data_IF_539289337727
#
_entry.id   IF_539289337727
#
_cell.length_a   1.000
_cell.length_b   1.000
_cell.length_c   1.000
_cell.angle_alpha   90.00
_cell.angle_beta   90.00
_cell.angle_gamma   90.00
#
_symmetry.space_group_name_H-M   'P 1'
#
loop_
_entity.id
_entity.type
_entity.pdbx_description
1 polymer ?
#
# COMPACT_ATOMS: atom_id res chain seq x y z
N UNK A 1 -7.23 14.10 -24.84
CA UNK A 1 -6.36 13.51 -25.31
C UNK A 1 -5.91 11.91 -24.77
N UNK A 2 -5.90 11.18 -24.62
CA UNK A 2 -5.03 10.11 -23.99
C UNK A 2 -3.76 10.32 -23.88
N UNK A 3 -2.83 10.43 -22.81
CA UNK A 3 -1.15 10.69 -22.82
C UNK A 3 -0.64 9.58 -23.69
N UNK A 4 -0.02 9.86 -24.51
CA UNK A 4 0.99 8.49 -25.37
C UNK A 4 1.77 7.82 -24.24
N UNK A 5 1.73 6.47 -24.19
CA UNK A 5 2.77 6.25 -23.37
C UNK A 5 3.53 5.35 -23.63
N UNK A 6 4.98 5.81 -23.53
CA UNK A 6 5.82 5.52 -25.01
C UNK A 6 6.22 3.87 -23.72
N UNK A 7 6.10 3.38 -22.86
CA UNK A 7 6.75 2.38 -21.86
C UNK A 7 5.64 1.62 -21.15
N UNK A 8 5.12 0.38 -21.39
CA UNK A 8 4.09 -0.59 -20.43
C UNK A 8 4.63 -0.72 -19.32
N UNK A 9 5.81 -1.23 -19.67
CA UNK A 9 6.42 -2.91 -18.50
C UNK A 9 7.81 -2.20 -17.81
N UNK A 10 7.94 -2.39 -17.24
CA UNK A 10 9.62 -2.05 -16.76
C UNK A 10 11.07 -2.90 -17.57
N UNK A 11 11.76 -2.56 -17.40
CA UNK A 11 12.99 -2.94 -18.27
C UNK A 11 12.88 -3.96 -17.43
N UNK A 12 13.99 -5.22 -17.75
CA UNK A 12 14.28 -6.17 -16.79
C UNK A 12 14.20 -6.49 -15.29
N UNK A 13 13.02 -6.53 -15.08
CA UNK A 13 12.02 -6.70 -13.89
C UNK A 13 12.00 -8.43 -13.73
N UNK A 14 12.66 -9.15 -12.81
CA UNK A 14 12.59 -10.03 -12.13
C UNK A 14 11.88 -10.12 -10.81
N UNK A 15 10.96 -11.38 -10.61
CA UNK A 15 10.44 -11.32 -8.76
C UNK A 15 11.44 -11.25 -8.04
N UNK A 16 10.93 -10.69 -6.72
CA UNK A 16 12.20 -10.98 -5.72
C UNK A 16 11.97 -12.21 -5.35
N UNK A 17 12.63 -12.37 -4.25
CA UNK A 17 12.86 -13.92 -4.26
C UNK A 17 13.69 -13.77 -2.76
N UNK A 18 13.89 -13.41 -1.88
CA UNK A 18 14.08 -13.02 -0.97
C UNK A 18 13.04 -11.99 0.12
N UNK A 19 13.49 -12.03 1.55
CA UNK A 19 12.79 -10.81 2.76
C UNK A 19 13.21 -9.45 2.30
N UNK A 20 14.56 -9.07 1.74
CA UNK A 20 15.01 -7.47 1.72
C UNK A 20 15.08 -7.21 0.36
N UNK A 21 13.46 -6.02 0.04
CA UNK A 21 13.70 -5.59 -1.17
C UNK A 21 14.18 -3.96 -1.32
N UNK A 22 15.00 -4.10 -2.24
CA UNK A 22 15.53 -3.01 -2.77
C UNK A 22 15.05 -2.14 -3.78
N UNK A 23 14.76 -0.88 -4.19
CA UNK A 23 14.09 -0.38 -5.39
C UNK A 23 14.98 1.27 -5.20
N UNK A 24 15.94 1.48 -5.44
CA UNK A 24 16.54 2.70 -5.63
C UNK A 24 16.22 3.41 -6.40
N UNK A 25 16.05 2.83 -7.73
CA UNK A 25 15.12 3.62 -8.83
C UNK A 25 13.53 3.09 -8.64
N UNK A 26 12.78 3.95 -8.64
CA UNK A 26 11.89 3.82 -8.43
C UNK A 26 10.58 3.43 -9.16
N UNK A 27 11.20 3.22 -10.62
CA UNK A 27 10.61 2.71 -12.03
C UNK A 27 9.48 4.24 -12.19
N UNK A 28 9.36 4.08 -13.90
CA UNK A 28 8.83 5.21 -14.92
C UNK A 28 7.84 4.59 -15.73
N UNK A 29 7.16 2.95 -15.68
CA UNK A 29 6.43 2.59 -17.10
C UNK A 29 4.74 2.87 -16.52
N UNK A 30 4.13 2.73 -17.82
CA UNK A 30 2.79 3.28 -17.80
C UNK A 30 2.43 4.57 -17.36
N UNK A 31 1.39 4.86 -16.62
CA UNK A 31 1.35 6.36 -15.58
C UNK A 31 1.99 6.30 -14.74
N UNK A 32 2.66 5.75 -14.30
CA UNK A 32 3.60 6.11 -12.72
C UNK A 32 4.60 7.29 -12.57
N UNK A 33 4.07 8.03 -11.18
CA UNK A 33 4.75 9.12 -11.44
C UNK A 33 5.29 9.05 -9.94
N UNK A 34 5.54 9.96 -9.46
CA UNK A 34 6.19 10.35 -7.72
C UNK A 34 5.51 11.48 -7.12
N UNK A 35 4.19 12.15 -7.99
CA UNK A 35 3.87 13.37 -7.64
C UNK A 35 2.82 13.41 -5.94
N UNK A 36 1.91 12.06 -5.97
CA UNK A 36 1.37 11.86 -5.17
C UNK A 36 2.27 11.45 -3.93
N UNK A 37 2.53 12.12 -2.61
CA UNK A 37 3.20 12.28 -1.09
C UNK A 37 3.22 10.89 -0.68
N UNK A 38 3.93 9.66 -0.81
CA UNK A 38 3.39 8.83 0.11
C UNK A 38 3.27 7.32 -0.69
N UNK A 39 3.19 7.23 -2.24
CA UNK A 39 3.21 6.64 -2.87
C UNK A 39 4.50 5.43 -2.69
N UNK A 40 3.96 4.33 -2.57
CA UNK A 40 5.38 3.39 -2.67
C UNK A 40 5.66 2.97 -4.49
N UNK A 41 6.89 2.62 -4.62
CA UNK A 41 7.69 2.12 -5.69
C UNK A 41 6.00 0.79 -6.61
N UNK A 42 6.11 1.07 -7.42
CA UNK A 42 4.96 0.43 -8.40
C UNK A 42 5.67 -1.44 -8.15
N UNK A 43 7.42 -1.18 -8.43
CA UNK A 43 7.74 -2.63 -8.12
C UNK A 43 7.36 -3.73 -7.06
N UNK A 44 6.90 -2.70 -6.04
CA UNK A 44 6.10 -3.43 -4.57
C UNK A 44 4.79 -4.12 -5.45
N UNK A 45 4.23 -3.35 -5.07
CA UNK A 45 2.34 -3.84 -5.85
C UNK A 45 3.13 -5.29 -7.15
N UNK A 46 3.77 -4.94 -8.26
CA UNK A 46 3.97 -5.42 -9.39
C UNK A 46 4.65 -7.18 -8.73
N UNK A 47 5.52 -7.05 -7.59
CA UNK A 47 5.92 -8.14 -7.11
C UNK A 47 4.68 -8.88 -6.79
N UNK A 48 3.91 -8.26 -5.80
CA UNK A 48 3.05 -8.93 -5.10
C UNK A 48 1.99 -9.43 -5.80
N UNK A 49 1.37 -8.93 -6.48
CA UNK A 49 0.18 -8.84 -7.91
C UNK A 49 0.59 -10.62 -8.16
N UNK A 50 1.83 -10.11 -9.11
CA UNK A 50 2.61 -11.59 -9.99
C UNK A 50 2.56 -12.94 -8.55
N UNK A 51 2.62 -12.28 -7.76
CA UNK A 51 3.42 -13.46 -7.04
C UNK A 51 1.65 -14.32 -6.12
N UNK A 52 0.63 -13.43 -5.91
CA UNK A 52 -0.46 -13.92 -5.03
C UNK A 52 -1.65 -13.80 -5.64
N UNK A 53 -1.64 -13.55 -6.70
CA UNK A 53 -3.01 -13.24 -7.43
C UNK A 53 -2.59 -14.10 -9.34
N UNK A 54 -3.84 -14.76 -9.83
CA UNK A 54 -3.68 -14.89 -10.80
C UNK A 54 -4.52 -13.55 -12.12
N UNK A 55 -4.29 -13.72 -13.35
CA UNK A 55 -5.09 -13.46 -14.06
C UNK A 55 -6.70 -13.58 -14.15
N UNK A 56 -7.41 -12.65 -14.25
CA UNK A 56 -8.72 -12.17 -14.34
C UNK A 56 -9.48 -12.25 -12.23
N UNK A 57 -8.33 -12.05 -11.38
CA UNK A 57 -8.67 -12.46 -9.94
C UNK A 57 -9.36 -10.71 -9.34
N UNK A 58 -9.87 -10.39 -8.18
CA UNK A 58 -10.22 -9.59 -7.91
C UNK A 58 -9.36 -9.17 -6.63
N UNK A 59 -8.36 -7.85 -6.88
CA UNK A 59 -7.46 -7.27 -6.25
C UNK A 59 -8.44 -5.98 -5.50
N UNK A 60 -7.65 -6.33 -4.04
CA UNK A 60 -8.28 -4.62 -3.02
C UNK A 60 -7.48 -4.26 -3.05
N UNK A 61 -7.50 -2.70 -2.67
CA UNK A 61 -6.52 -1.92 -2.10
C UNK A 61 -8.06 -0.48 -1.80
N UNK A 62 -8.09 -0.53 -0.23
CA UNK A 62 -8.46 0.39 0.38
C UNK A 62 -7.80 1.57 1.01
N UNK A 63 -6.47 2.24 0.61
CA UNK A 63 -5.97 3.22 0.77
C UNK A 63 -5.31 3.26 -0.58
N UNK A 64 -5.63 3.70 -2.06
CA UNK A 64 -5.23 3.77 -3.55
C UNK A 64 -4.28 4.97 -3.29
N UNK A 65 -4.21 5.98 -2.19
CA UNK A 65 -3.87 7.31 -2.62
C UNK A 65 -3.29 7.54 -3.92
N UNK A 66 -2.36 7.75 -4.82
CA UNK A 66 -1.61 8.07 -6.07
C UNK A 66 -2.33 6.82 -6.95
N UNK A 67 -2.42 5.32 -6.46
CA UNK A 67 -3.18 4.35 -7.41
C UNK A 67 -1.95 3.79 -8.01
N UNK A 68 -0.98 3.73 -7.51
CA UNK A 68 0.25 2.87 -7.82
C UNK A 68 -0.64 1.44 -7.97
N UNK A 69 -1.30 0.80 -6.92
CA UNK A 69 -1.57 -0.36 -7.05
C UNK A 69 -2.67 -0.65 -8.27
N UNK A 70 -3.37 0.05 -8.36
CA UNK A 70 -4.30 0.23 -9.55
C UNK A 70 -3.91 0.17 -10.87
N UNK A 71 -3.02 0.74 -11.06
CA UNK A 71 -2.11 0.84 -12.38
C UNK A 71 -1.10 -0.92 -12.52
N UNK A 72 -0.91 -1.45 -11.74
CA UNK A 72 -0.04 -2.08 -11.94
C UNK A 72 -1.26 -3.36 -11.78
N UNK A 73 -2.50 -3.34 -10.80
CA UNK A 73 -3.88 -4.34 -11.52
C UNK A 73 -4.38 -4.39 -12.78
N UNK A 74 -4.45 -3.38 -13.18
CA UNK A 74 -4.61 -3.03 -14.61
C UNK A 74 -4.06 -4.05 -15.82
N UNK A 75 -2.41 -3.45 -15.45
CA UNK A 75 -1.60 -3.82 -16.28
C UNK A 75 -1.16 -4.92 -16.52
N UNK A 76 -1.38 -6.10 -15.42
CA UNK A 76 -1.38 -7.51 -14.89
C UNK A 76 -2.25 -8.01 -14.89
N UNK A 77 -3.22 -7.90 -15.48
CA UNK A 77 -4.69 -8.39 -16.11
C UNK A 77 -5.54 -8.94 -15.14
N UNK A 78 -5.01 -8.33 -13.80
CA UNK A 78 -6.30 -8.44 -12.89
C UNK A 78 -7.58 -7.32 -12.46
N UNK A 79 -8.55 -7.60 -12.02
CA UNK A 79 -9.78 -6.57 -11.56
C UNK A 79 -9.83 -5.91 -10.57
N UNK A 80 -9.38 -5.18 -10.54
CA UNK A 80 -9.21 -4.09 -9.19
C UNK A 80 -10.63 -3.33 -8.77
N UNK A 81 -10.53 -3.58 -7.61
CA UNK A 81 -11.89 -2.52 -6.51
C UNK A 81 -10.45 -1.43 -5.52
N UNK A 82 -10.68 0.09 -5.93
CA UNK A 82 -9.83 1.01 -4.93
C UNK A 82 -10.99 1.77 -4.42
N UNK A 83 -10.01 2.47 -3.35
CA UNK A 83 -11.15 3.08 -2.00
C UNK A 83 -10.28 3.91 -1.53
N UNK A 84 -10.66 5.18 -1.15
CA UNK A 84 -9.87 6.01 -0.56
C UNK A 84 -10.94 7.06 0.20
N UNK A 85 -10.46 7.53 1.38
CA UNK A 85 -11.80 8.64 1.51
C UNK A 85 -11.44 10.29 1.09
N UNK A 86 -10.26 10.11 0.19
CA UNK A 86 -9.84 11.36 -0.29
C UNK A 86 -10.24 11.48 -1.73
N UNK A 87 -11.03 12.52 -2.12
CA UNK A 87 -11.59 12.57 -3.45
C UNK A 87 -10.72 13.13 -4.77
N UNK A 88 -9.88 14.23 -3.94
CA UNK A 88 -8.25 13.97 -4.48
C UNK A 88 -7.91 13.18 -5.30
N UNK A 89 -7.17 12.21 -4.54
CA UNK A 89 -6.69 11.03 -4.91
C UNK A 89 -7.38 10.05 -5.26
N UNK A 90 -8.70 10.36 -5.39
CA UNK A 90 -9.31 9.05 -6.59
C UNK A 90 -9.63 9.81 -7.81
N UNK A 91 -10.09 11.25 -7.88
CA UNK A 91 -9.49 11.91 -9.49
C UNK A 91 -8.13 11.42 -9.82
N UNK A 92 -6.74 11.35 -9.22
CA UNK A 92 -5.91 10.89 -9.75
C UNK A 92 -5.83 9.75 -10.28
N UNK A 93 -6.36 9.14 -9.42
CA UNK A 93 -6.49 7.81 -9.68
C UNK A 93 -7.13 6.90 -11.27
N UNK A 94 -7.99 7.90 -11.65
CA UNK A 94 -9.00 8.06 -12.42
C UNK A 94 -8.27 8.23 -13.67
N UNK A 95 -7.61 9.15 -13.84
CA UNK A 95 -6.74 9.95 -14.23
C UNK A 95 -5.58 9.01 -14.83
N UNK A 96 -4.56 8.32 -13.77
CA UNK A 96 -3.80 7.32 -14.00
C UNK A 96 -3.92 6.51 -15.05
N UNK A 97 -5.27 5.61 -14.63
CA UNK A 97 -5.93 3.98 -15.17
C UNK A 97 -6.62 4.83 -16.19
N UNK A 98 -7.07 5.94 -16.84
CA UNK A 98 -7.55 6.06 -18.49
C UNK A 98 -6.35 5.91 -19.48
N UNK A 99 -6.21 4.41 -19.65
CA UNK A 99 -5.56 3.60 -20.54
C UNK A 99 -5.97 2.96 -21.33
N UNK A 100 -6.06 2.40 -22.15
CA UNK A 100 -6.10 1.08 -23.04
C UNK A 100 -5.23 0.60 -23.97
N UNK A 101 -4.94 -1.11 -23.57
CA UNK A 101 -4.52 -1.61 -23.81
C UNK A 101 -4.62 -3.12 -24.07
N UNK A 102 -4.48 -4.06 -25.14
CA UNK A 102 -4.94 -5.56 -24.79
C UNK A 102 -4.51 -6.31 -23.66
N UNK A 103 -5.51 -7.01 -22.91
CA UNK A 103 -5.06 -7.92 -21.59
C UNK A 103 -4.91 -7.10 -20.37
N UNK A 104 -5.64 -6.07 -20.39
CA UNK A 104 -5.85 -5.34 -18.61
C UNK A 104 -6.76 -5.27 -17.90
N UNK A 105 -7.20 -5.21 -16.83
CA UNK A 105 -7.89 -5.48 -15.72
C UNK A 105 -8.77 -4.56 -16.02
N UNK A 106 -10.24 -4.78 -15.18
CA UNK A 106 -10.96 -3.45 -15.25
C UNK A 106 -10.75 -2.71 -13.67
N UNK A 107 -10.91 -1.67 -13.82
CA UNK A 107 -10.62 -0.70 -12.32
C UNK A 107 -12.09 0.14 -11.96
N UNK A 108 -12.18 -0.32 -10.68
CA UNK A 108 -13.60 0.10 -10.13
C UNK A 108 -12.57 1.31 -8.97
N UNK A 109 -13.31 2.61 -9.20
CA UNK A 109 -12.75 3.41 -8.20
C UNK A 109 -13.83 4.23 -7.53
N UNK A 110 -13.96 3.84 -5.88
CA UNK A 110 -15.04 4.26 -4.94
C UNK A 110 -14.51 5.17 -3.70
N UNK A 111 -14.93 6.24 -3.57
CA UNK A 111 -15.27 6.86 -2.11
C UNK A 111 -15.79 6.37 -1.24
N UNK A 112 -14.44 5.72 -0.23
CA UNK A 112 -15.36 4.87 0.91
C UNK A 112 -14.11 5.09 2.14
N UNK A 113 -14.80 4.58 2.90
CA UNK A 113 -13.80 4.59 4.49
C UNK A 113 -13.42 2.70 4.54
N UNK A 114 -11.83 2.65 4.64
CA UNK A 114 -11.37 1.21 4.75
C UNK A 114 -12.22 0.62 6.17
N UNK A 115 -12.91 0.98 7.03
CA UNK A 115 -13.15 0.60 8.01
C UNK A 115 -14.86 -0.25 7.76
N UNK A 116 -15.06 0.61 7.03
CA UNK A 116 -16.39 -0.22 6.53
C UNK A 116 -16.66 -0.03 4.92
N UNK A 117 -16.49 -1.18 4.23
CA UNK A 117 -16.93 -2.00 2.51
C UNK A 117 -17.88 -2.87 2.43
N UNK A 118 -19.12 -2.57 2.94
CA UNK A 118 -20.09 -3.27 3.17
C UNK A 118 -20.51 -3.52 2.15
N UNK A 119 -20.18 -2.81 0.74
CA UNK A 119 -20.51 -2.80 -0.35
C UNK A 119 -20.05 -4.12 -1.30
N UNK A 120 -18.98 -4.82 -0.80
CA UNK A 120 -18.17 -5.69 -1.13
C UNK A 120 -18.78 -6.94 -0.36
N UNK A 121 -19.26 -7.78 -1.02
CA UNK A 121 -19.75 -9.14 -0.36
C UNK A 121 -18.41 -9.65 0.47
N UNK A 122 -18.74 -10.63 1.52
CA UNK A 122 -17.84 -11.77 1.65
C UNK A 122 -17.54 -12.26 1.14
N UNK A 123 -15.99 -12.80 1.03
CA UNK A 123 -15.22 -14.13 0.37
C UNK A 123 -15.18 -13.29 -1.05
N UNK A 124 -15.32 -12.47 -1.19
CA UNK A 124 -15.55 -11.83 -2.95
C UNK A 124 -13.87 -11.68 -3.25
N UNK A 125 -13.14 -11.17 -2.85
CA UNK A 125 -11.72 -10.08 -3.23
C UNK A 125 -10.81 -11.44 -2.90
N UNK A 126 -10.12 -11.92 -4.37
CA UNK A 126 -8.67 -12.75 -4.39
C UNK A 126 -7.53 -12.22 -3.53
N UNK A 127 -7.48 -11.05 -3.60
CA UNK A 127 -5.83 -10.29 -3.23
C UNK A 127 -6.05 -8.89 -2.36
N UNK A 128 -5.67 -8.86 -1.44
CA UNK A 128 -5.85 -7.30 -0.72
C UNK A 128 -3.96 -6.84 -0.82
N UNK A 129 -3.82 -5.89 -1.71
CA UNK A 129 -3.03 -5.03 -1.15
C UNK A 129 -2.66 -3.87 -1.50
N UNK A 130 -2.21 -3.50 -0.35
CA UNK A 130 -2.79 -2.05 0.45
C UNK A 130 -1.35 -1.42 1.40
N UNK A 131 -1.37 -0.16 1.47
CA UNK A 131 -0.38 1.04 2.02
C UNK A 131 -1.19 1.63 2.58
N UNK A 132 -1.60 2.02 3.70
CA UNK A 132 -2.39 2.84 4.68
C UNK A 132 -1.03 3.57 4.83
N UNK A 133 -2.40 4.97 5.19
CA UNK A 133 -1.38 5.96 6.03
C UNK A 133 -0.75 5.38 7.37
N UNK A 134 0.58 6.05 8.33
CA UNK A 134 1.15 5.72 9.14
C UNK A 134 0.67 7.00 10.19
N UNK A 135 -0.33 6.65 11.00
CA UNK A 135 -1.05 7.82 11.97
C UNK A 135 -0.24 9.13 11.76
N UNK A 136 0.13 9.77 12.18
CA UNK A 136 0.24 11.49 12.16
C UNK A 136 1.52 11.45 11.85
N UNK A 137 2.28 10.92 10.95
CA UNK A 137 3.42 10.99 10.52
C UNK A 137 3.36 11.80 9.13
N UNK A 138 2.36 11.71 8.22
CA UNK A 138 2.06 12.31 6.98
C UNK A 138 0.64 12.86 6.45
N UNK A 139 0.23 13.84 6.92
CA UNK A 139 -1.03 13.97 7.14
C UNK A 139 -1.37 14.47 5.62
N UNK A 140 -2.45 13.54 5.34
CA UNK A 140 -2.79 13.62 3.74
C UNK A 140 -3.71 14.46 2.83
N UNK A 141 -4.49 14.83 4.28
CA UNK A 141 -6.03 15.98 3.78
C UNK A 141 -5.30 16.92 5.05
N UNK A 142 -6.37 18.09 4.87
CA UNK A 142 -6.39 19.11 5.91
C UNK A 142 -7.67 18.86 6.59
N UNK A 143 -8.87 18.81 6.13
CA UNK A 143 -10.17 18.65 6.70
C UNK A 143 -10.67 17.44 6.37
N UNK A 144 -10.43 16.29 6.09
CA UNK A 144 -11.27 15.03 5.65
C UNK A 144 -11.32 14.39 7.14
N UNK A 145 -12.70 14.00 7.08
CA UNK A 145 -13.56 13.65 8.40
C UNK A 145 -12.84 11.88 7.93
N UNK A 146 -12.51 11.24 8.77
CA UNK A 146 -12.24 10.08 8.76
C UNK A 146 -11.25 9.51 7.91
N UNK A 147 -9.97 10.47 7.66
CA UNK A 147 -8.43 9.99 7.65
C UNK A 147 -7.58 9.96 8.95
N UNK A 148 -7.36 8.46 8.45
CA UNK A 148 -6.72 7.76 9.55
C UNK A 148 -5.11 8.76 9.58
N UNK A 149 -4.78 9.65 9.15
CA UNK A 149 -3.84 10.17 9.56
C UNK A 149 -3.44 11.25 10.03
N UNK A 150 -4.75 11.48 10.80
CA UNK A 150 -4.78 12.48 11.90
C UNK A 150 -4.43 11.85 13.14
N UNK A 151 -5.28 11.06 13.22
CA UNK A 151 -4.84 9.96 14.42
C UNK A 151 -3.77 9.43 14.97
N UNK A 152 -3.64 10.16 16.38
CA UNK A 152 -2.46 9.47 16.79
C UNK A 152 -2.11 7.59 17.06
N UNK A 153 -1.16 7.56 17.46
CA UNK A 153 -0.46 6.23 17.50
C UNK A 153 -2.23 5.52 17.97
N UNK A 154 -2.18 5.53 19.21
CA UNK A 154 -2.96 4.48 19.90
C UNK A 154 -4.62 4.09 18.98
N UNK A 155 -5.03 5.81 18.81
CA UNK A 155 -6.31 5.50 18.04
C UNK A 155 -5.87 4.84 16.38
N UNK A 156 -5.42 5.21 15.98
CA UNK A 156 -4.81 4.32 14.77
C UNK A 156 -4.84 2.90 14.69
N UNK A 157 -4.42 2.17 15.87
CA UNK A 157 -4.35 0.86 16.32
C UNK A 157 -5.53 0.50 16.28
N UNK A 158 -6.44 1.02 16.65
CA UNK A 158 -8.02 1.03 17.61
C UNK A 158 -8.55 0.80 16.15
N UNK A 159 -8.81 1.45 15.26
CA UNK A 159 -8.97 2.06 13.86
C UNK A 159 -8.71 0.86 12.95
N UNK A 160 -7.53 0.23 12.92
CA UNK A 160 -6.88 -0.50 11.94
C UNK A 160 -7.24 -1.88 12.36
N UNK A 161 -7.83 -2.80 13.37
CA UNK A 161 -8.76 -3.60 14.01
C UNK A 161 -9.93 -3.77 13.17
N UNK A 162 -10.77 -2.45 13.25
CA UNK A 162 -11.54 -2.36 11.65
C UNK A 162 -11.54 -2.88 10.44
N UNK A 163 -10.04 -2.42 10.33
CA UNK A 163 -9.82 -2.64 8.80
C UNK A 163 -9.30 -3.73 8.53
N UNK A 164 -8.44 -4.88 9.62
CA UNK A 164 -8.09 -5.89 9.37
C UNK A 164 -9.62 -6.92 9.65
N UNK A 165 -10.25 -6.28 10.46
CA UNK A 165 -12.03 -7.29 10.50
C UNK A 165 -12.43 -7.21 8.64
N UNK A 166 -12.67 -6.18 8.23
CA UNK A 166 -12.75 -5.81 6.87
C UNK A 166 -12.24 -6.92 6.16
N UNK A 167 -10.79 -6.54 6.21
CA UNK A 167 -10.02 -7.58 5.28
C UNK A 167 -10.00 -8.97 5.56
N UNK A 168 -10.35 -9.21 6.52
CA UNK A 168 -10.67 -11.12 6.89
C UNK A 168 -12.19 -11.42 6.15
N UNK A 169 -12.75 -10.58 6.60
CA UNK A 169 -14.43 -10.63 5.98
C UNK A 169 -14.51 -10.69 4.29
N UNK A 170 -13.96 -9.46 3.85
CA UNK A 170 -13.79 -9.90 2.58
C UNK A 170 -12.86 -10.55 1.62
N UNK A 171 -11.73 -11.77 1.97
CA UNK A 171 -11.20 -11.68 1.25
C UNK A 171 -11.47 -13.25 0.90
N UNK A 172 -11.21 -14.19 0.11
CA UNK A 172 -11.59 -15.53 0.20
C UNK A 172 -10.45 -16.62 1.16
N UNK A 173 -10.91 -17.34 1.18
CA UNK A 173 -10.47 -18.70 2.27
C UNK A 173 -9.25 -18.88 1.07
N UNK A 174 -8.32 -18.90 1.55
CA UNK A 174 -6.93 -19.56 1.07
C UNK A 174 -6.32 -18.53 0.38
N UNK A 175 -6.74 -17.12 0.54
CA UNK A 175 -6.14 -16.01 -0.58
C UNK A 175 -4.98 -15.14 0.55
N UNK A 176 -4.71 -14.58 -0.21
CA UNK A 176 -3.42 -13.58 0.50
C UNK A 176 -3.91 -11.97 0.89
N UNK A 177 -3.37 -11.73 1.80
CA UNK A 177 -3.33 -10.04 2.12
C UNK A 177 -1.98 -9.56 2.39
N UNK A 178 -1.51 -8.17 1.62
CA UNK A 178 -0.71 -7.73 1.80
C UNK A 178 -0.25 -5.94 2.21
N UNK A 179 0.19 -6.03 3.23
CA UNK A 179 0.35 -4.77 3.40
C UNK A 179 1.36 -4.20 3.95
N UNK A 180 2.11 -3.03 3.58
CA UNK A 180 3.01 -2.12 3.85
C UNK A 180 3.09 -1.19 5.08
N UNK A 181 3.78 -1.62 5.71
CA UNK A 181 3.83 -0.57 7.19
C UNK A 181 5.00 -0.34 7.30
N UNK A 182 5.36 1.75 7.88
CA UNK A 182 6.42 2.01 8.84
C UNK A 182 6.05 2.55 10.24
N UNK A 183 7.51 2.59 10.63
CA UNK A 183 7.67 2.61 12.02
C UNK A 183 7.76 4.12 11.95
N UNK A 184 7.63 4.83 13.34
CA UNK A 184 7.93 6.22 14.04
C UNK A 184 8.82 6.40 14.90
N UNK A 185 8.93 7.49 15.71
CA UNK A 185 9.89 7.55 16.15
C UNK A 185 9.56 8.74 17.25
N UNK A 186 9.09 9.03 18.37
CA UNK A 186 8.38 9.80 19.51
C UNK A 186 9.50 9.88 20.96
N UNK A 187 9.69 11.05 21.17
CA UNK A 187 10.87 11.40 22.31
C UNK A 187 11.93 10.66 22.42
N UNK A 188 12.77 10.69 21.04
CA UNK A 188 13.70 9.60 20.98
C UNK A 188 13.44 8.30 21.13
N UNK A 189 12.35 7.58 21.39
CA UNK A 189 12.26 6.30 21.10
C UNK A 189 11.48 5.43 19.62
N UNK A 190 11.92 4.20 19.17
CA UNK A 190 10.71 3.69 18.77
C UNK A 190 9.61 3.42 18.80
N UNK A 191 8.83 3.72 18.09
CA UNK A 191 7.54 3.22 18.28
C UNK A 191 7.15 2.22 17.01
N UNK A 192 7.22 0.72 16.97
CA UNK A 192 7.16 -0.18 16.17
C UNK A 192 5.52 -0.44 16.00
N UNK A 193 5.01 0.50 15.24
CA UNK A 193 3.85 0.68 15.11
C UNK A 193 3.04 -0.64 13.81
N UNK A 194 4.23 -1.04 13.16
CA UNK A 194 4.12 -2.07 11.89
C UNK A 194 4.05 -3.33 13.04
N UNK A 195 4.65 -3.77 13.97
CA UNK A 195 4.43 -5.00 14.48
C UNK A 195 3.03 -5.16 15.43
N UNK A 196 2.96 -3.96 15.52
CA UNK A 196 1.16 -3.67 16.66
C UNK A 196 0.43 -3.89 15.83
N UNK A 197 0.25 -3.41 14.45
CA UNK A 197 -0.89 -3.55 12.86
C UNK A 197 -0.44 -5.43 13.15
N UNK A 198 0.54 -5.70 12.82
CA UNK A 198 1.16 -6.70 12.42
C UNK A 198 0.04 -7.97 12.97
N UNK A 199 0.01 -7.81 14.49
CA UNK A 199 -0.10 -8.45 15.80
C UNK A 199 -2.02 -8.36 15.51
N UNK A 200 -2.38 -7.21 15.11
CA UNK A 200 -4.03 -6.94 14.67
C UNK A 200 -4.72 -7.62 13.82
N UNK A 201 -3.45 -7.72 12.62
CA UNK A 201 -4.38 -8.95 11.65
C UNK A 201 -4.24 -10.28 12.26
N UNK A 202 -3.21 -10.57 12.47
CA UNK A 202 -3.28 -12.08 13.39
C UNK A 202 -4.64 -12.13 14.25
N UNK A 203 -4.57 -11.47 15.17
CA UNK A 203 -6.00 -11.42 15.86
C UNK A 203 -7.12 -11.33 15.36
N UNK A 204 -7.42 -10.90 14.21
CA UNK A 204 -8.62 -10.85 13.31
C UNK A 204 -8.69 -12.47 12.62
N UNK A 205 -7.89 -12.99 12.60
CA UNK A 205 -7.86 -14.55 12.04
C UNK A 205 -6.84 -14.67 11.07
N UNK A 206 -5.96 -13.98 10.75
CA UNK A 206 -4.68 -13.65 9.38
C UNK A 206 -3.67 -14.84 10.11
N UNK A 207 -2.73 -15.56 9.16
CA UNK A 207 -1.83 -15.93 9.82
C UNK A 207 -0.40 -14.96 8.80
N UNK A 208 0.56 -14.79 9.54
CA UNK A 208 1.50 -14.37 8.88
C UNK A 208 2.48 -15.12 8.05
N UNK A 209 2.55 -15.34 6.61
CA UNK A 209 3.04 -15.75 5.39
C UNK A 209 4.32 -15.36 5.54
N UNK A 210 4.72 -14.12 5.27
CA UNK A 210 5.97 -13.43 5.00
C UNK A 210 6.01 -11.83 5.91
N UNK A 211 7.47 -11.63 5.81
CA UNK A 211 7.79 -10.41 6.84
C UNK A 211 8.98 -10.24 6.13
N UNK A 212 8.70 -8.88 4.93
CA UNK A 212 9.95 -8.32 4.32
C UNK A 212 10.02 -6.98 4.56
N UNK A 213 11.25 -7.06 4.61
CA UNK A 213 12.37 -5.26 4.93
C UNK A 213 12.28 -5.01 3.56
N UNK A 214 11.56 -3.70 3.56
CA UNK A 214 11.41 -2.83 1.93
C UNK A 214 12.45 -1.62 2.35
N UNK A 215 13.27 -1.55 1.96
CA UNK A 215 14.36 0.00 1.99
C UNK A 215 13.95 0.93 0.99
N UNK A 216 14.24 1.92 1.99
CA UNK A 216 14.03 3.40 2.06
C UNK A 216 15.05 3.82 0.96
N UNK A 217 14.68 5.10 0.08
CA UNK A 217 15.86 5.67 -1.04
C UNK A 217 15.56 6.79 -0.68
N UNK A 218 16.26 7.72 -1.28
CA UNK A 218 15.90 9.04 -1.45
C UNK A 218 15.44 9.83 -1.08
N UNK A 219 15.41 9.75 0.46
CA UNK A 219 14.43 10.45 1.70
C UNK A 219 15.17 11.74 1.32
N UNK A 220 14.49 12.69 1.16
CA UNK A 220 14.89 14.22 1.10
C UNK A 220 15.36 15.10 2.53
N UNK A 221 14.80 14.48 3.52
CA UNK A 221 15.66 14.72 5.10
C UNK A 221 16.53 13.96 5.90
N UNK A 222 17.45 13.07 4.80
CA UNK A 222 18.13 12.02 5.49
C UNK A 222 19.91 13.03 5.27
N UNK A 223 20.16 13.84 4.51
CA UNK A 223 21.17 14.71 5.43
C UNK A 223 21.06 15.28 6.27
N UNK A 224 20.13 15.88 6.59
CA UNK A 224 19.82 17.10 7.87
C UNK A 224 19.98 15.92 9.21
N UNK A 225 19.21 14.87 9.03
CA UNK A 225 18.89 13.98 10.14
C UNK A 225 20.11 12.98 10.43
N UNK A 226 20.53 13.31 9.49
CA UNK A 226 22.27 11.94 9.81
C UNK A 226 22.81 13.06 10.58
N UNK A 227 23.57 14.08 10.64
CA UNK A 227 24.06 14.77 11.75
C UNK A 227 23.28 14.85 12.84
N UNK A 228 21.96 14.54 12.88
CA UNK A 228 21.24 15.10 14.32
C UNK A 228 21.17 13.37 14.69
N UNK A 229 21.46 12.58 14.22
CA UNK A 229 21.55 10.96 14.43
C UNK A 229 22.74 10.75 15.30
N UNK A 230 23.66 10.95 14.92
CA UNK A 230 25.18 10.97 15.35
C UNK A 230 25.05 12.32 16.50
N UNK A 231 25.00 13.36 16.61
CA UNK A 231 24.85 14.30 18.12
C UNK A 231 24.29 13.57 19.30
N UNK A 232 22.52 13.34 18.61
CA UNK A 232 21.34 13.01 19.97
C UNK A 232 21.86 11.52 19.65
N UNK A 233 22.75 10.45 18.91
CA UNK A 233 22.94 9.48 19.45
C UNK A 233 21.30 8.44 18.90
N UNK A 234 21.02 8.33 18.06
CA UNK A 234 19.82 7.46 17.75
C UNK A 234 19.98 7.10 15.77
N UNK A 235 19.81 6.24 15.56
CA UNK A 235 19.07 5.24 14.32
C UNK A 235 18.01 5.75 13.13
N UNK A 236 19.11 6.41 11.98
CA UNK A 236 17.51 6.59 10.93
C UNK A 236 16.94 5.48 10.87
N UNK A 237 15.83 5.84 11.11
CA UNK A 237 14.40 4.34 10.48
C UNK A 237 14.96 4.84 8.86
N UNK A 238 15.81 3.39 8.09
CA UNK A 238 15.68 3.34 6.79
C UNK A 238 14.87 2.34 6.04
N UNK A 239 13.75 1.78 6.27
CA UNK A 239 13.33 0.77 5.94
C UNK A 239 11.84 0.93 6.40
N UNK A 240 10.79 -0.02 5.85
CA UNK A 240 9.06 -0.20 5.97
C UNK A 240 9.58 -1.45 6.13
N UNK A 241 8.20 -2.25 6.84
CA UNK A 241 7.50 -3.68 6.81
C UNK A 241 6.85 -3.79 5.71
N UNK A 242 6.70 -4.78 4.67
CA UNK A 242 5.41 -5.54 4.17
C UNK A 242 5.37 -6.88 4.66
N UNK A 243 4.25 -6.84 5.07
CA UNK A 243 3.66 -7.93 5.47
C UNK A 243 2.65 -8.72 4.73
N UNK A 244 2.84 -10.38 4.65
CA UNK A 244 1.84 -10.62 3.88
C UNK A 244 1.10 -11.75 4.85
N UNK A 245 0.04 -11.88 4.60
CA UNK A 245 -0.81 -12.88 5.56
C UNK A 245 -1.43 -13.69 4.71
N UNK A 246 -1.76 -14.86 5.41
CA UNK A 246 -2.97 -16.31 4.72
C UNK A 246 -4.52 -16.27 5.40
N UNK A 247 -5.09 -15.78 4.87
CA UNK A 247 -6.54 -16.36 5.12
C UNK A 247 -6.75 -18.09 5.30
N UNK A 248 -6.52 -18.92 6.12
CA UNK A 248 -6.59 -20.16 5.92
C UNK A 248 -8.25 -20.14 6.36
#
# INVERSE_FOLDING_TARGET
MSKKIDKWEPDDFELETNTVWSFPDRGKWATHDAKYRGNWSPYIPRNLILRYSQEGDLVLDQFVGGGTTLVEAKLLNRNIVGIDVNLYALERCREKCDFERENCGTVHIKQGDARNIDFLPNESVDFICTHPPYANIIQYSEDIENDLSHLKVPEFLEEMKKVAAECYRVLKPGKFCAILMGDTRQKGHMIPMSFDVMKIFQDAGFKLKELIIKEQHNCKATGYWKTNSIKYNFLLIAHEYLFVFHRQ
#
